data_IF_541071205254
#
_entry.id   IF_541071205254
#
_cell.length_a   1.000
_cell.length_b   1.000
_cell.length_c   1.000
_cell.angle_alpha   90.00
_cell.angle_beta   90.00
_cell.angle_gamma   90.00
#
_symmetry.space_group_name_H-M   'P 1'
#
loop_
_entity.id
_entity.type
_entity.pdbx_description
1 polymer ?
#
# COMPACT_ATOMS: atom_id res chain seq x y z
N UNK A 1 -11.65 9.35 23.65
CA UNK A 1 -12.65 8.07 24.80
C UNK A 1 -11.98 6.85 24.45
N UNK A 2 -11.35 7.05 25.75
CA UNK A 2 -10.82 5.54 25.94
C UNK A 2 -12.16 5.00 26.58
N UNK A 3 -12.39 3.56 24.83
CA UNK A 3 -13.30 2.55 25.44
C UNK A 3 -13.22 1.93 26.54
N UNK A 4 -13.63 1.63 27.50
CA UNK A 4 -13.80 0.70 28.50
C UNK A 4 -13.07 -1.00 28.56
N UNK A 5 -11.86 -1.25 28.36
CA UNK A 5 -11.39 -2.49 27.96
C UNK A 5 -11.84 -3.46 28.79
N UNK A 6 -12.31 -3.06 29.90
CA UNK A 6 -12.59 -4.12 31.11
C UNK A 6 -14.31 -4.74 30.13
N UNK A 7 -15.10 -3.93 29.42
CA UNK A 7 -16.57 -4.04 28.85
C UNK A 7 -16.38 -4.89 27.65
N UNK A 8 -15.63 -4.40 27.14
CA UNK A 8 -14.99 -5.31 25.58
C UNK A 8 -14.12 -6.33 26.25
N UNK A 9 -13.42 -6.92 26.53
CA UNK A 9 -13.23 -8.23 27.09
C UNK A 9 -14.12 -8.91 28.19
N UNK A 10 -15.25 -8.87 28.73
CA UNK A 10 -16.33 -9.44 29.09
C UNK A 10 -17.24 -9.68 28.24
N UNK A 11 -17.63 -8.65 26.99
CA UNK A 11 -18.39 -9.11 25.63
C UNK A 11 -17.47 -10.19 25.10
N UNK A 12 -16.44 -9.99 24.88
CA UNK A 12 -15.42 -10.88 24.05
C UNK A 12 -16.02 -12.43 24.41
N UNK A 13 -16.31 -12.63 26.05
CA UNK A 13 -16.26 -13.90 26.49
C UNK A 13 -17.55 -15.10 25.77
N UNK A 14 -18.24 -13.90 25.44
CA UNK A 14 -19.68 -14.82 25.11
C UNK A 14 -19.63 -14.93 23.25
N UNK A 15 -18.64 -14.70 22.53
CA UNK A 15 -18.24 -14.58 21.27
C UNK A 15 -18.23 -15.87 20.85
N UNK A 16 -18.71 -16.53 19.75
CA UNK A 16 -18.03 -17.95 19.42
C UNK A 16 -16.73 -18.05 18.84
N UNK A 17 -15.84 -18.94 19.63
CA UNK A 17 -14.31 -19.21 19.54
C UNK A 17 -13.90 -18.76 17.96
N UNK A 18 -14.22 -18.43 17.14
CA UNK A 18 -14.41 -18.41 15.51
C UNK A 18 -14.29 -16.97 15.65
N UNK A 19 -15.08 -16.09 15.87
CA UNK A 19 -15.23 -14.93 16.18
C UNK A 19 -14.39 -14.08 17.19
N UNK A 20 -14.03 -14.68 17.60
CA UNK A 20 -13.14 -14.46 19.31
C UNK A 20 -11.57 -14.60 18.24
N UNK A 21 -11.39 -15.27 17.65
CA UNK A 21 -10.12 -15.70 17.17
C UNK A 21 -10.08 -14.64 15.53
N UNK A 22 -10.66 -14.49 14.90
CA UNK A 22 -11.09 -13.39 13.94
C UNK A 22 -10.89 -11.92 14.09
N UNK A 23 -11.59 -11.44 15.24
CA UNK A 23 -11.43 -10.10 15.66
C UNK A 23 -9.69 -9.81 16.95
N UNK A 24 -9.50 -10.87 17.50
CA UNK A 24 -7.90 -10.96 18.16
C UNK A 24 -6.92 -10.89 16.67
N UNK A 25 -7.11 -11.54 15.65
CA UNK A 25 -6.04 -11.23 14.17
C UNK A 25 -6.66 -10.16 13.65
N UNK A 26 -7.94 -9.45 13.84
CA UNK A 26 -7.79 -8.00 13.22
C UNK A 26 -7.33 -7.08 14.22
N UNK A 27 -7.58 -7.18 15.49
CA UNK A 27 -7.09 -6.48 16.37
C UNK A 27 -5.34 -6.08 16.11
N UNK A 28 -4.76 -7.24 16.24
CA UNK A 28 -3.30 -7.75 15.78
C UNK A 28 -2.65 -6.79 14.77
N UNK A 29 -3.51 -7.14 13.45
CA UNK A 29 -3.38 -6.57 12.30
C UNK A 29 -3.05 -5.10 12.27
N UNK A 30 -4.21 -4.34 13.04
CA UNK A 30 -4.62 -3.27 13.33
C UNK A 30 -3.66 -2.59 14.20
N UNK A 31 -2.66 -3.06 15.28
CA UNK A 31 -2.06 -2.64 15.99
C UNK A 31 -0.45 -2.80 15.18
N UNK A 32 0.02 -3.75 14.30
CA UNK A 32 0.53 -4.09 13.81
C UNK A 32 0.88 -2.41 12.50
N UNK A 33 -0.34 -2.49 12.11
CA UNK A 33 -0.32 -1.14 10.85
C UNK A 33 -0.31 -0.15 11.77
N UNK A 34 -0.57 0.47 12.16
CA UNK A 34 -0.85 1.24 13.74
C UNK A 34 0.79 1.46 13.95
N UNK A 35 1.92 1.15 14.42
CA UNK A 35 3.00 1.15 14.71
C UNK A 35 3.44 1.26 13.18
N UNK A 36 3.86 0.36 12.09
CA UNK A 36 4.18 0.64 10.69
C UNK A 36 4.03 1.58 10.50
N UNK A 37 2.92 2.33 10.55
CA UNK A 37 2.46 3.82 9.64
C UNK A 37 3.25 4.76 10.04
N UNK A 38 4.05 4.99 10.87
CA UNK A 38 4.72 6.14 11.99
C UNK A 38 6.20 5.54 11.88
N UNK A 39 6.36 4.46 10.95
CA UNK A 39 7.90 3.95 10.98
C UNK A 39 8.98 4.86 9.76
N UNK A 40 8.10 5.28 8.66
CA UNK A 40 8.41 5.69 7.70
C UNK A 40 8.36 7.60 7.59
N UNK A 41 8.39 8.29 7.01
CA UNK A 41 8.73 9.70 7.05
C UNK A 41 7.74 9.83 5.75
N UNK A 42 8.12 8.93 4.56
CA UNK A 42 7.88 9.24 2.61
C UNK A 42 7.56 7.98 2.65
N UNK A 43 7.71 7.94 0.95
CA UNK A 43 7.59 6.69 -0.08
C UNK A 43 9.37 6.36 -0.42
N UNK A 44 9.91 7.46 -0.01
CA UNK A 44 11.47 6.85 -0.80
C UNK A 44 12.14 6.54 0.88
N UNK A 45 11.85 6.55 1.97
CA UNK A 45 12.22 6.37 3.34
C UNK A 45 11.94 4.36 3.12
N UNK A 46 10.02 4.32 3.22
CA UNK A 46 9.58 2.95 2.45
C UNK A 46 10.32 2.32 1.65
N UNK A 47 10.99 2.75 0.47
CA UNK A 47 11.29 2.16 -0.41
C UNK A 47 12.87 1.70 -0.11
N UNK A 48 13.39 2.50 0.96
CA UNK A 48 14.83 2.43 0.97
C UNK A 48 14.89 1.15 2.38
N UNK A 49 13.67 1.17 3.01
CA UNK A 49 13.69 -0.18 4.17
C UNK A 49 13.33 -1.16 3.39
N UNK A 50 12.34 -1.51 2.11
CA UNK A 50 12.23 -2.92 1.28
C UNK A 50 13.23 -3.14 0.46
N UNK A 51 13.98 -2.05 -0.24
CA UNK A 51 15.27 -2.26 -1.17
C UNK A 51 16.52 -1.77 -0.79
N UNK A 52 17.52 -2.55 -0.05
CA UNK A 52 18.43 -1.70 1.05
C UNK A 52 19.64 -0.91 -0.46
N UNK A 53 19.40 -0.99 -1.81
CA UNK A 53 20.22 -0.31 -3.01
C UNK A 53 19.31 1.02 -3.19
N UNK A 54 17.91 0.82 -3.01
CA UNK A 54 17.07 2.62 -3.44
C UNK A 54 17.95 3.27 -2.87
N UNK A 55 18.50 4.12 -3.83
CA UNK A 55 19.17 5.49 -3.73
C UNK A 55 18.23 6.34 -3.75
N UNK A 56 18.53 7.30 -2.84
CA UNK A 56 17.16 8.24 -2.39
C UNK A 56 17.91 9.45 -2.96
N UNK A 57 18.12 9.89 -4.01
CA UNK A 57 18.87 11.33 -4.66
C UNK A 57 17.80 12.70 -4.04
N UNK A 58 18.58 13.67 -4.36
CA UNK A 58 17.78 15.08 -3.47
C UNK A 58 16.54 15.29 -4.30
N UNK A 59 16.46 15.22 -5.43
CA UNK A 59 15.37 15.46 -6.31
C UNK A 59 14.08 14.21 -5.72
N UNK A 60 14.41 13.21 -5.58
CA UNK A 60 13.42 12.31 -4.99
C UNK A 60 13.29 12.39 -3.61
N UNK A 61 14.20 12.92 -2.90
CA UNK A 61 13.88 12.85 -1.64
C UNK A 61 12.66 14.07 -1.67
N UNK A 62 12.64 15.28 -2.16
CA UNK A 62 11.84 16.68 -2.71
C UNK A 62 10.35 15.80 -3.08
N UNK A 63 10.53 15.30 -4.18
CA UNK A 63 9.40 14.41 -4.76
C UNK A 63 8.66 13.64 -3.78
N UNK A 64 8.90 12.75 -2.94
CA UNK A 64 8.61 12.20 -1.84
C UNK A 64 7.80 12.76 -1.02
N UNK A 65 8.72 14.39 -0.51
CA UNK A 65 7.91 14.82 0.47
C UNK A 65 6.82 15.77 0.32
N UNK A 66 6.85 15.92 -1.27
CA UNK A 66 5.17 16.72 -1.83
C UNK A 66 4.28 15.59 -1.56
N UNK A 67 4.84 14.44 -2.47
CA UNK A 67 3.52 12.87 -2.36
C UNK A 67 2.97 13.10 -0.73
N UNK A 68 4.11 13.28 0.39
CA UNK A 68 3.32 12.87 1.63
C UNK A 68 2.19 13.87 1.95
N UNK A 69 2.61 15.14 1.59
CA UNK A 69 1.14 16.24 1.18
C UNK A 69 0.08 16.05 0.60
N UNK A 70 0.15 15.51 -0.36
CA UNK A 70 -0.77 14.58 -1.35
C UNK A 70 -1.54 14.12 -0.64
N UNK A 71 -1.05 12.78 0.09
CA UNK A 71 -1.17 12.02 1.06
C UNK A 71 -2.17 12.07 2.51
N UNK A 72 -1.57 12.89 2.89
CA UNK A 72 -2.04 14.07 3.90
C UNK A 72 -3.33 14.12 3.82
N UNK A 73 -3.84 14.97 2.68
CA UNK A 73 -4.56 16.38 2.76
C UNK A 73 -5.75 15.93 1.12
N UNK A 74 -6.89 16.06 1.61
CA UNK A 74 -7.92 15.48 0.71
C UNK A 74 -7.73 16.88 -0.61
N UNK A 75 -8.09 16.22 -1.79
CA UNK A 75 -8.38 17.20 -3.07
C UNK A 75 -6.90 17.93 -3.66
N UNK A 76 -5.77 17.01 -3.30
CA UNK A 76 -4.43 17.71 -3.68
C UNK A 76 -4.14 17.03 -4.70
N UNK A 77 -3.60 17.96 -5.78
CA UNK A 77 -2.55 17.27 -6.81
C UNK A 77 -1.41 17.37 -6.77
N UNK A 78 -0.35 16.76 -7.29
CA UNK A 78 0.66 17.09 -7.78
C UNK A 78 1.38 16.70 -8.84
N UNK A 79 1.72 17.47 -9.90
CA UNK A 79 2.39 17.27 -11.47
C UNK A 79 3.94 16.82 -11.04
N UNK A 80 4.81 15.72 -11.68
CA UNK A 80 6.14 16.09 -11.15
C UNK A 80 6.35 15.36 -12.62
N UNK A 81 7.44 16.51 -12.98
CA UNK A 81 8.05 16.38 -13.91
C UNK A 81 9.87 16.02 -14.08
N UNK A 82 10.11 15.34 -14.80
CA UNK A 82 11.86 14.92 -14.51
C UNK A 82 11.99 14.16 -15.96
N UNK A 83 13.53 14.26 -16.02
CA UNK A 83 14.13 13.70 -16.87
C UNK A 83 14.18 12.03 -16.60
N UNK A 84 14.28 11.45 -17.98
CA UNK A 84 14.32 9.80 -17.68
C UNK A 84 14.99 9.41 -16.62
N UNK A 85 14.96 8.07 -16.06
CA UNK A 85 16.09 7.23 -15.36
C UNK A 85 16.56 7.82 -13.93
N UNK A 86 15.77 8.61 -14.07
CA UNK A 86 15.71 10.06 -12.41
C UNK A 86 14.99 8.76 -11.22
N UNK A 87 14.24 7.54 -11.60
CA UNK A 87 13.81 6.89 -10.16
C UNK A 87 12.16 7.31 -10.15
N UNK A 88 11.41 8.20 -10.47
CA UNK A 88 10.27 8.76 -10.69
C UNK A 88 9.52 7.39 -10.75
N UNK A 89 9.43 6.76 -11.63
CA UNK A 89 8.47 5.62 -12.02
C UNK A 89 8.33 5.03 -10.97
N UNK A 90 9.76 4.53 -10.00
CA UNK A 90 9.27 3.70 -9.15
C UNK A 90 8.67 4.13 -7.73
N UNK A 91 9.43 5.34 -7.37
CA UNK A 91 8.34 6.19 -6.42
C UNK A 91 7.24 6.34 -6.65
N UNK A 92 6.52 6.88 -7.38
CA UNK A 92 5.47 7.30 -7.49
C UNK A 92 3.85 6.18 -8.41
N UNK A 93 5.10 5.23 -8.97
CA UNK A 93 3.70 4.17 -9.15
C UNK A 93 3.83 2.83 -8.64
N UNK A 94 5.09 2.94 -7.85
CA UNK A 94 5.09 1.49 -6.85
C UNK A 94 5.22 2.09 -5.68
N UNK A 95 5.91 2.58 -4.85
CA UNK A 95 6.30 3.05 -3.63
C UNK A 95 4.79 3.95 -3.08
N UNK A 96 4.50 4.85 -3.90
CA UNK A 96 3.38 5.70 -3.25
C UNK A 96 2.21 5.26 -2.81
N UNK A 97 1.78 4.08 -3.90
CA UNK A 97 0.51 3.90 -3.70
C UNK A 97 0.53 2.84 -2.28
N UNK A 98 1.82 1.79 -2.33
CA UNK A 98 1.99 1.03 -1.23
C UNK A 98 1.90 1.79 -0.09
N UNK A 99 2.93 3.25 0.40
CA UNK A 99 3.05 3.90 1.55
C UNK A 99 1.43 4.96 1.47
N UNK A 100 0.37 4.92 0.80
CA UNK A 100 -0.35 5.22 0.68
C UNK A 100 -1.73 4.41 1.30
N UNK A 101 -1.65 3.16 1.11
CA UNK A 101 -2.36 1.81 1.62
C UNK A 101 -1.50 1.58 3.06
N UNK A 102 -0.42 1.83 3.20
CA UNK A 102 0.46 1.43 4.81
C UNK A 102 -0.27 3.02 5.89
N UNK A 103 -0.49 4.24 5.26
CA UNK A 103 -0.94 5.06 5.45
C UNK A 103 -2.72 5.02 5.90
N UNK A 104 -3.20 4.53 5.26
CA UNK A 104 -4.92 3.86 4.94
C UNK A 104 -5.28 2.39 4.09
N UNK A 105 -5.55 1.28 4.85
CA UNK A 105 -5.39 0.06 3.97
C UNK A 105 -6.85 0.27 3.52
N UNK A 106 -8.12 0.98 3.24
CA UNK A 106 -9.37 0.87 3.06
C UNK A 106 -8.94 2.45 1.84
N UNK A 107 -7.70 2.73 1.43
CA UNK A 107 -7.78 3.85 0.31
C UNK A 107 -7.99 2.80 -1.31
N UNK A 108 -8.51 3.58 -2.11
CA UNK A 108 -8.82 2.79 -3.34
C UNK A 108 -8.09 3.56 -4.67
N UNK A 109 -7.20 2.97 -4.77
CA UNK A 109 -5.97 3.55 -5.55
C UNK A 109 -6.39 3.21 -7.10
N UNK A 110 -6.58 3.80 -8.29
CA UNK A 110 -6.04 3.95 -9.53
C UNK A 110 -4.53 4.27 -10.09
N UNK A 111 -4.10 3.37 -10.92
CA UNK A 111 -2.74 3.37 -11.38
C UNK A 111 -2.99 3.41 -12.91
N UNK A 112 -2.85 4.56 -13.55
CA UNK A 112 -2.95 4.50 -15.23
C UNK A 112 -1.98 4.88 -15.80
N UNK A 113 -1.15 4.06 -16.74
CA UNK A 113 -0.05 4.18 -17.68
C UNK A 113 -0.43 3.97 -19.40
N UNK A 114 0.35 4.90 -19.69
CA UNK A 114 0.01 4.69 -22.00
C UNK A 114 -0.27 3.59 -21.84
N UNK A 115 0.27 2.66 -21.39
CA UNK A 115 -0.27 0.95 -21.81
C UNK A 115 -0.58 -0.28 -20.95
N UNK A 116 -1.41 -1.04 -20.86
CA UNK A 116 -2.04 -1.99 -20.11
C UNK A 116 -0.58 -3.03 -19.35
N UNK A 117 0.51 -3.30 -20.14
CA UNK A 117 1.76 -4.12 -19.76
C UNK A 117 2.50 -3.46 -18.58
N UNK A 118 2.51 -2.01 -18.76
CA UNK A 118 3.51 -0.61 -17.79
C UNK A 118 2.76 -1.31 -16.56
N UNK A 119 1.23 -0.89 -16.95
CA UNK A 119 0.49 -0.87 -15.73
C UNK A 119 0.25 -2.17 -14.96
N UNK A 120 0.60 -3.20 -15.40
CA UNK A 120 0.84 -4.38 -15.08
C UNK A 120 1.83 -4.50 -14.20
N UNK A 121 3.19 -4.36 -14.88
CA UNK A 121 4.42 -4.29 -14.51
C UNK A 121 4.28 -3.81 -12.65
N UNK A 122 4.11 -2.43 -12.99
CA UNK A 122 4.32 -1.50 -11.38
C UNK A 122 3.12 -2.29 -10.43
N UNK A 123 1.72 -2.47 -10.85
CA UNK A 123 1.01 -3.98 -10.26
C UNK A 123 1.74 -4.92 -9.71
N UNK A 124 2.50 -5.53 -10.55
CA UNK A 124 3.38 -6.94 -9.90
C UNK A 124 4.11 -6.23 -8.95
N UNK A 125 5.15 -5.29 -9.13
CA UNK A 125 5.95 -4.96 -8.45
C UNK A 125 5.50 -4.11 -6.71
N UNK A 126 4.12 -3.82 -6.65
CA UNK A 126 3.18 -3.33 -5.99
C UNK A 126 3.00 -4.88 -4.87
N UNK A 127 2.93 -5.45 -5.42
CA UNK A 127 2.54 -7.33 -4.90
C UNK A 127 3.41 -7.92 -4.15
N UNK A 128 4.20 -8.03 -5.28
CA UNK A 128 5.40 -8.56 -5.09
C UNK A 128 6.31 -8.33 -3.68
N UNK A 129 6.15 -6.46 -3.73
CA UNK A 129 6.70 -6.13 -2.23
C UNK A 129 6.10 -6.43 -0.93
N UNK A 130 4.20 -7.01 -1.30
CA UNK A 130 3.65 -7.04 -0.17
C UNK A 130 3.82 -8.52 0.15
N UNK A 131 4.18 -8.95 -0.56
CA UNK A 131 3.99 -10.81 -0.41
C UNK A 131 5.54 -11.39 0.11
N UNK A 132 6.61 -10.23 0.22
CA UNK A 132 7.73 -10.27 0.58
C UNK A 132 8.25 -10.00 1.79
N UNK A 133 7.91 -8.45 2.29
CA UNK A 133 7.56 -7.56 3.42
C UNK A 133 6.50 -7.41 3.72
N UNK A 134 5.36 -7.92 3.97
CA UNK A 134 4.11 -7.60 4.30
C UNK A 134 3.54 -8.27 5.53
N UNK A 135 2.49 -8.06 6.33
CA UNK A 135 2.11 -8.79 7.47
C UNK A 135 2.23 -10.67 7.38
N UNK A 136 2.82 -11.06 8.23
CA UNK A 136 2.60 -12.54 8.31
C UNK A 136 3.63 -13.36 7.20
N UNK A 137 4.53 -12.62 6.26
CA UNK A 137 5.18 -13.24 5.80
C UNK A 137 6.14 -14.65 6.72
N UNK A 138 6.67 -15.27 5.79
CA UNK A 138 7.32 -16.21 6.24
C UNK A 138 8.74 -16.82 5.74
N UNK A 139 9.92 -16.20 5.47
CA UNK A 139 10.98 -16.80 4.72
C UNK A 139 10.58 -18.31 4.31
N UNK A 140 10.55 -18.91 2.97
CA UNK A 140 10.41 -20.22 2.24
C UNK A 140 11.56 -21.18 2.65
N UNK A 141 12.87 -20.25 2.79
CA UNK A 141 14.05 -21.10 3.27
C UNK A 141 14.19 -21.31 4.35
N UNK A 142 14.55 -20.80 5.21
CA UNK A 142 14.46 -20.60 6.57
C UNK A 142 13.34 -20.77 7.57
N UNK A 143 12.01 -20.65 7.39
CA UNK A 143 10.73 -20.92 8.08
C UNK A 143 10.87 -19.21 9.22
N UNK A 144 11.52 -18.23 9.29
CA UNK A 144 11.69 -17.38 9.81
C UNK A 144 10.54 -16.05 9.45
N UNK A 145 10.14 -15.64 10.36
CA UNK A 145 9.20 -14.78 10.35
C UNK A 145 9.82 -13.59 9.46
N UNK A 146 9.33 -13.09 8.49
CA UNK A 146 9.90 -11.86 7.87
C UNK A 146 9.77 -10.75 8.48
N UNK A 147 10.42 -9.36 8.95
CA UNK A 147 10.13 -8.19 9.47
C UNK A 147 9.02 -7.69 8.44
N UNK A 148 8.26 -7.41 9.28
CA UNK A 148 6.78 -6.79 8.99
C UNK A 148 7.38 -5.01 8.52
N UNK A 149 7.42 -4.83 7.12
CA UNK A 149 7.81 -3.31 6.85
C UNK A 149 6.51 -2.78 6.30
N UNK A 150 5.72 -3.16 6.25
CA UNK A 150 4.36 -2.63 5.23
C UNK A 150 2.90 -2.22 6.15
N UNK A 151 2.66 -3.49 6.82
CA UNK A 151 1.40 -3.61 7.71
C UNK A 151 0.23 -4.16 7.03
N UNK A 152 0.58 -4.74 5.54
CA UNK A 152 -0.16 -4.90 4.57
C UNK A 152 -0.26 -6.28 4.25
N UNK A 153 -1.48 -6.70 3.93
CA UNK A 153 -1.63 -8.44 3.57
C UNK A 153 -2.26 -8.27 2.49
N UNK A 154 -2.36 -9.15 0.95
CA UNK A 154 -2.93 -9.15 0.00
C UNK A 154 -4.37 -9.77 0.50
N UNK A 155 -5.68 -9.75 0.00
CA UNK A 155 -6.47 -10.30 0.06
C UNK A 155 -6.82 -11.77 -0.60
N UNK A 156 -6.75 -12.78 0.20
CA UNK A 156 -7.07 -13.92 -0.83
C UNK A 156 -7.94 -14.12 -1.90
N UNK A 157 -9.33 -13.23 -1.66
CA UNK A 157 -9.98 -13.38 -2.78
C UNK A 157 -10.05 -12.70 -4.03
N UNK A 158 -9.73 -11.33 -3.96
CA UNK A 158 -9.20 -10.53 -4.87
C UNK A 158 -7.53 -10.29 -5.35
N UNK A 159 -7.07 -10.47 -6.01
CA UNK A 159 -5.83 -11.14 -6.05
C UNK A 159 -5.12 -10.91 -7.46
N UNK A 160 -6.17 -10.75 -9.01
CA UNK A 160 -5.74 -10.40 -9.90
C UNK A 160 -4.74 -9.51 -9.89
N UNK A 161 -3.53 -9.11 -11.13
CA UNK A 161 -2.32 -8.26 -11.50
C UNK A 161 -2.94 -6.81 -11.23
N UNK A 162 -4.28 -6.55 -12.27
CA UNK A 162 -4.85 -5.54 -12.78
C UNK A 162 -5.61 -5.12 -11.42
N UNK A 163 -5.69 -6.02 -10.66
CA UNK A 163 -7.14 -5.28 -9.53
C UNK A 163 -6.57 -6.26 -8.09
N UNK A 164 -6.57 -5.96 -7.19
CA UNK A 164 -6.33 -6.57 -5.80
C UNK A 164 -6.37 -5.37 -4.62
N UNK A 165 -6.99 -6.62 -3.86
CA UNK A 165 -7.43 -5.73 -2.50
C UNK A 165 -6.56 -6.26 -1.07
N UNK A 166 -6.35 -5.62 -0.24
CA UNK A 166 -5.68 -5.58 1.21
C UNK A 166 -6.54 -6.10 1.79
N UNK A 167 -6.38 -7.68 2.76
CA UNK A 167 -6.77 -8.15 3.36
C UNK A 167 -7.52 -7.18 4.86
N UNK A 168 -9.17 -7.89 4.83
CA UNK A 168 -9.43 -6.95 5.96
C UNK A 168 -9.96 -5.86 5.78
N UNK A 169 -10.31 -5.02 4.58
CA UNK A 169 -9.83 -3.63 4.05
C UNK A 169 -10.66 -3.53 2.94
N UNK A 170 -11.47 -2.32 2.47
CA UNK A 170 -11.85 -1.78 1.44
C UNK A 170 -11.16 -1.42 -0.02
N UNK A 171 -9.43 -1.24 0.62
CA UNK A 171 -8.40 -0.63 -0.49
C UNK A 171 -7.90 -1.62 -1.18
N UNK A 172 -7.22 -0.94 -1.98
CA UNK A 172 -6.36 -1.75 -2.86
C UNK A 172 -6.14 -0.75 -4.41
N UNK A 173 -5.68 -1.60 -5.35
CA UNK A 173 -5.10 -1.07 -6.64
C UNK A 173 -5.65 -1.49 -7.68
N UNK A 174 -5.88 -0.82 -8.55
CA UNK A 174 -6.45 -1.18 -9.88
C UNK A 174 -5.45 -0.36 -10.91
N UNK A 175 -5.05 -1.20 -11.43
CA UNK A 175 -4.08 -0.73 -12.90
C UNK A 175 -4.32 -1.35 -14.16
N UNK A 176 -4.38 0.30 -15.23
CA UNK A 176 -5.39 0.29 -16.03
C UNK A 176 -3.85 0.46 -17.11
N UNK A 177 -3.76 0.72 -18.28
CA UNK A 177 -3.17 1.73 -19.59
C UNK A 177 -4.48 2.52 -20.05
N UNK A 178 -3.85 3.50 -20.93
CA UNK A 178 -4.80 4.96 -21.66
C UNK A 178 -6.00 3.81 -22.63
N UNK A 179 -6.88 4.35 -22.51
CA UNK A 179 -8.58 3.68 -23.32
C UNK A 179 -8.74 2.41 -22.56
N UNK A 180 -8.39 2.12 -21.21
CA UNK A 180 -9.30 0.81 -20.83
C UNK A 180 -10.05 2.04 -19.87
N UNK A 181 -11.58 1.27 -19.63
CA UNK A 181 -12.76 1.37 -19.21
C UNK A 181 -12.59 1.72 -17.34
N UNK A 182 -12.56 2.67 -17.17
CA UNK A 182 -12.17 3.46 -15.48
C UNK A 182 -14.02 3.53 -14.69
N UNK A 183 -14.61 3.94 -15.86
CA UNK A 183 -16.09 4.02 -15.22
C UNK A 183 -16.57 3.27 -14.38
N UNK A 184 -17.08 4.11 -13.04
CA UNK A 184 -17.70 3.27 -11.96
C UNK A 184 -16.97 2.76 -10.93
N UNK A 185 -15.34 3.40 -11.20
CA UNK A 185 -14.27 2.77 -9.95
C UNK A 185 -14.51 4.04 -9.22
N UNK A 186 -14.29 4.14 -8.16
CA UNK A 186 -14.10 4.99 -7.26
C UNK A 186 -12.56 4.81 -6.79
N UNK A 187 -12.22 6.26 -7.54
CA UNK A 187 -10.67 6.63 -6.84
C UNK A 187 -10.54 7.35 -5.17
N UNK A 188 -9.80 6.97 -4.43
CA UNK A 188 -9.27 8.11 -3.49
C UNK A 188 -7.84 8.78 -3.60
N UNK A 189 -7.05 7.69 -4.56
CA UNK A 189 -5.49 8.43 -5.18
C UNK A 189 -5.40 8.16 -6.75
N UNK A 190 -5.41 8.81 -7.34
CA UNK A 190 -5.55 8.29 -8.74
C UNK A 190 -3.93 8.87 -8.99
N UNK A 191 -3.31 8.14 -9.40
CA UNK A 191 -1.54 8.27 -10.15
C UNK A 191 -2.00 7.75 -11.44
N UNK A 192 -1.33 8.78 -12.57
CA UNK A 192 -1.18 8.92 -13.74
C UNK A 192 0.28 8.95 -14.29
N UNK A 193 1.10 7.83 -14.88
CA UNK A 193 2.47 7.47 -14.69
C UNK A 193 2.68 7.61 -16.36
N UNK A 194 3.55 8.34 -16.64
CA UNK A 194 3.92 8.31 -18.11
C UNK A 194 2.88 8.44 -19.44
N UNK A 195 1.92 9.19 -19.21
CA UNK A 195 0.58 9.40 -20.05
C UNK A 195 0.49 9.34 -21.51
N UNK A 196 2.05 9.81 -22.28
CA UNK A 196 2.46 9.99 -23.30
C UNK A 196 3.68 9.35 -23.95
N UNK A 197 3.58 8.91 -24.84
CA UNK A 197 4.64 8.68 -25.72
C UNK A 197 5.17 8.92 -27.31
#
# INVERSE_FOLDING_TARGET
>A
MRADQSLIAQVARTWQPETRQAMAEYLRSSRAREQIKTRYRNAADLAQAVDSTYNITPALRMVADAIEVVLARPRHNLLVTTPPQEGKSSLCAVYTPLRALQLNPNRRIILATYGDSLAEDHSRSCRDIIQRHGSGVIDTMTGVTVEDKLGLELSPTTSKVHSWRIAGARGGMIAVGLGSSITGRAADLFIIDDPYK
#
